data_IF_422571293541
#
_entry.id   IF_422571293541
#
_cell.length_a   1.000
_cell.length_b   1.000
_cell.length_c   1.000
_cell.angle_alpha   90.00
_cell.angle_beta   90.00
_cell.angle_gamma   90.00
#
_symmetry.space_group_name_H-M   'P 1'
#
loop_
_entity.id
_entity.type
_entity.pdbx_description
1 polymer ?
#
# COMPACT_ATOMS: atom_id res chain seq x y z
N UNK A 1 -0.48 -26.72 -2.89
CA UNK A 1 -0.33 -25.29 -1.46
C UNK A 1 -1.64 -24.28 -2.43
N UNK A 2 -2.00 -23.23 -1.95
CA UNK A 2 -2.63 -21.82 -2.33
C UNK A 2 -1.86 -21.14 -2.58
N UNK A 3 -1.30 -20.20 -3.63
CA UNK A 3 -0.23 -19.08 -3.80
C UNK A 3 -0.58 -17.95 -2.45
N UNK A 4 -0.23 -17.69 -1.21
CA UNK A 4 0.03 -16.69 -0.14
C UNK A 4 0.85 -15.93 0.20
N UNK A 5 0.81 -14.44 0.65
CA UNK A 5 2.19 -13.59 0.60
C UNK A 5 1.30 -13.06 2.22
N UNK A 6 2.03 -12.71 3.16
CA UNK A 6 1.99 -12.50 4.44
C UNK A 6 2.57 -10.90 4.50
N UNK A 7 2.21 -9.88 4.80
CA UNK A 7 2.97 -8.57 5.01
C UNK A 7 2.28 -8.22 6.43
N UNK A 8 4.12 -7.91 7.03
CA UNK A 8 4.27 -7.48 8.82
C UNK A 8 4.47 -5.72 8.49
N UNK A 9 3.52 -5.09 9.23
CA UNK A 9 3.93 -3.65 9.49
C UNK A 9 4.58 -3.73 10.77
N UNK A 10 5.82 -3.00 10.62
CA UNK A 10 6.66 -2.58 12.14
C UNK A 10 6.03 -1.65 13.26
N UNK A 11 6.26 -1.85 14.22
CA UNK A 11 5.45 -0.70 15.14
C UNK A 11 3.90 -0.65 15.14
N UNK A 12 3.15 -1.32 14.35
CA UNK A 12 1.85 -1.10 14.49
C UNK A 12 1.20 -2.18 15.27
N UNK A 13 0.28 -2.09 16.21
CA UNK A 13 -0.57 -3.15 17.34
C UNK A 13 -1.27 -3.59 15.96
N UNK A 14 -3.06 -4.00 16.68
CA UNK A 14 -3.49 -4.30 16.12
C UNK A 14 -3.99 -3.91 14.82
N UNK A 15 -3.82 -2.86 14.29
CA UNK A 15 -3.96 -2.19 12.97
C UNK A 15 -2.51 -1.54 12.50
N UNK A 16 -2.81 -0.97 11.45
CA UNK A 16 -1.94 0.23 10.73
C UNK A 16 -2.07 1.94 11.52
N UNK A 17 -1.63 2.13 12.22
CA UNK A 17 -1.11 3.46 12.76
C UNK A 17 -0.74 4.62 12.05
N UNK A 18 0.20 4.18 11.00
CA UNK A 18 1.17 4.98 9.87
C UNK A 18 0.19 5.49 8.81
N UNK A 19 -0.05 6.57 8.18
CA UNK A 19 -0.60 6.81 7.12
C UNK A 19 0.36 6.27 5.40
N UNK A 20 1.82 5.88 5.77
CA UNK A 20 2.55 5.18 4.97
C UNK A 20 2.37 3.47 4.99
N UNK A 21 1.72 2.71 6.45
CA UNK A 21 1.26 1.77 6.55
C UNK A 21 -0.28 1.40 5.86
N UNK A 22 -1.10 2.17 6.15
CA UNK A 22 -2.34 2.11 5.57
C UNK A 22 -2.37 2.60 3.84
N UNK A 23 -1.56 3.40 3.49
CA UNK A 23 -1.10 3.46 1.96
C UNK A 23 -1.07 2.34 1.30
N UNK A 24 0.40 1.69 1.72
CA UNK A 24 0.79 0.50 0.94
C UNK A 24 -0.47 -1.09 1.55
N UNK A 25 -0.78 -1.12 2.65
CA UNK A 25 -1.78 -1.83 2.54
C UNK A 25 -2.62 -1.94 1.80
N UNK A 26 -3.81 -0.86 1.21
CA UNK A 26 -4.15 -0.47 -0.14
C UNK A 26 -4.01 -0.99 -1.10
N UNK A 27 -2.39 -0.50 -1.55
CA UNK A 27 -2.15 -0.92 -2.99
C UNK A 27 -1.77 -2.33 -2.98
N UNK A 28 -1.40 -2.97 -1.30
CA UNK A 28 -1.17 -4.22 -1.83
C UNK A 28 -2.81 -4.81 -1.97
N UNK A 29 -3.53 -4.62 -1.26
CA UNK A 29 -4.92 -4.99 -1.80
C UNK A 29 -5.45 -4.88 -2.98
N UNK A 30 -5.37 -3.69 -3.81
CA UNK A 30 -5.63 -3.35 -4.64
C UNK A 30 -4.98 -4.48 -5.85
N UNK A 31 -3.43 -4.56 -5.77
CA UNK A 31 -2.63 -5.48 -6.37
C UNK A 31 -3.36 -6.74 -6.60
N UNK A 32 -3.50 -7.17 -5.71
CA UNK A 32 -4.44 -8.54 -5.58
C UNK A 32 -5.68 -8.57 -6.01
N UNK A 33 -6.21 -8.10 -5.94
CA UNK A 33 -7.98 -7.94 -6.37
C UNK A 33 -7.86 -7.53 -7.86
N UNK A 34 -6.79 -6.56 -8.40
CA UNK A 34 -6.76 -6.73 -9.62
C UNK A 34 -5.82 -7.49 -10.24
N UNK A 35 -5.48 -8.33 -10.32
CA UNK A 35 -4.36 -9.69 -10.32
C UNK A 35 -5.07 -10.95 -10.59
N UNK A 36 -5.90 -10.68 -9.63
CA UNK A 36 -6.72 -12.23 -9.25
C UNK A 36 -8.03 -11.84 -9.66
N UNK A 37 -8.53 -11.05 -9.53
CA UNK A 37 -10.23 -10.74 -9.87
C UNK A 37 -10.37 -10.06 -11.16
N UNK A 38 -9.55 -9.08 -11.58
CA UNK A 38 -9.70 -8.25 -12.88
C UNK A 38 -8.36 -9.09 -13.59
N UNK A 39 -8.06 -9.62 -13.33
CA UNK A 39 -6.58 -10.05 -14.52
C UNK A 39 -5.67 -8.99 -15.06
N UNK A 40 -5.46 -7.74 -14.50
CA UNK A 40 -4.61 -7.03 -15.07
C UNK A 40 -3.71 -6.14 -13.98
N UNK A 41 -2.44 -5.52 -14.21
CA UNK A 41 -1.32 -5.12 -13.19
C UNK A 41 -1.85 -4.04 -12.43
N UNK A 42 -1.68 -3.68 -11.58
CA UNK A 42 -2.09 -2.60 -10.44
C UNK A 42 -0.43 -1.86 -10.42
N UNK A 43 -0.47 -0.62 -10.30
CA UNK A 43 0.37 0.29 -10.63
C UNK A 43 0.08 1.41 -9.24
N UNK A 44 1.16 1.18 -7.87
CA UNK A 44 0.97 1.69 -6.68
C UNK A 44 0.74 2.90 -6.66
N UNK A 45 -0.27 3.45 -6.07
CA UNK A 45 -0.52 4.98 -5.78
C UNK A 45 0.91 5.40 -4.61
N UNK A 46 0.97 6.78 -5.19
CA UNK A 46 2.48 7.32 -4.75
C UNK A 46 1.51 8.49 -3.48
N UNK A 47 2.76 9.16 -2.13
CA UNK A 47 2.35 9.79 -1.57
C UNK A 47 1.62 11.78 -2.58
N UNK A 48 1.00 12.24 -2.18
CA UNK A 48 0.57 13.14 -2.94
C UNK A 48 2.28 13.71 -2.50
N UNK A 49 3.02 14.42 -3.71
CA UNK A 49 4.08 15.39 -3.42
C UNK A 49 3.57 16.89 -2.54
N UNK A 50 4.17 16.88 -1.57
CA UNK A 50 4.48 18.00 -0.75
C UNK A 50 4.99 18.88 -1.58
N UNK A 51 4.93 20.06 -2.50
CA UNK A 51 5.30 21.07 -2.79
C UNK A 51 6.32 21.45 -1.73
N UNK A 52 7.23 21.24 -1.38
CA UNK A 52 8.29 21.46 0.01
C UNK A 52 7.79 23.77 -0.24
N UNK A 53 7.10 24.23 0.38
CA UNK A 53 7.17 25.57 0.79
C UNK A 53 8.24 25.87 1.67
N UNK A 54 9.20 25.64 1.00
CA UNK A 54 10.72 25.95 1.73
C UNK A 54 11.69 26.16 0.29
N UNK A 55 11.34 27.36 -0.42
CA UNK A 55 12.14 28.13 -0.87
C UNK A 55 12.24 28.83 -0.64
N UNK A 56 13.15 29.64 0.37
CA UNK A 56 14.02 30.56 1.21
C UNK A 56 13.53 32.31 1.13
#
# INVERSE_FOLDING_TARGET
>A
GVPTELVIFPRSGHGPRELRHRLYRWNKEFQWLEKYIMGRDFQFEKLPVSEDKDKK
#
